data_IF_361180636838
#
_entry.id   IF_361180636838
#
_cell.length_a   1.000
_cell.length_b   1.000
_cell.length_c   1.000
_cell.angle_alpha   90.00
_cell.angle_beta   90.00
_cell.angle_gamma   90.00
#
_symmetry.space_group_name_H-M   'P 1'
#
loop_
_entity.id
_entity.type
_entity.pdbx_description
1 polymer ?
#
# COMPACT_ATOMS: atom_id res chain seq x y z
N UNK A 1 -4.12 22.49 -13.43
CA UNK A 1 -4.71 21.93 -12.90
C UNK A 1 -4.50 20.61 -12.21
N UNK A 2 -3.51 19.82 -12.17
CA UNK A 2 -3.01 18.45 -12.31
C UNK A 2 -3.81 17.57 -11.19
N UNK A 3 -5.01 17.22 -11.47
CA UNK A 3 -5.98 16.12 -10.46
C UNK A 3 -6.01 14.84 -11.64
N UNK A 4 -5.31 13.80 -10.54
CA UNK A 4 -5.80 12.57 -10.56
C UNK A 4 -4.24 12.30 -11.77
N UNK A 5 -3.75 12.38 -10.76
CA UNK A 5 -2.25 11.32 -10.53
C UNK A 5 -2.50 9.74 -10.39
N UNK A 6 -2.84 8.79 -11.34
CA UNK A 6 -2.49 7.35 -11.24
C UNK A 6 -1.43 7.04 -10.56
N UNK A 7 -1.37 6.43 -9.59
CA UNK A 7 -0.61 6.08 -8.80
C UNK A 7 0.12 4.35 -9.16
N UNK A 8 1.17 4.82 -9.35
CA UNK A 8 1.69 3.13 -9.43
C UNK A 8 2.13 2.58 -8.12
N UNK A 9 1.26 1.72 -7.85
CA UNK A 9 1.47 0.66 -6.61
C UNK A 9 2.67 0.36 -6.40
N UNK A 10 3.96 0.78 -5.58
CA UNK A 10 5.34 0.49 -5.71
C UNK A 10 5.77 -1.36 -5.30
N UNK A 11 4.23 -1.76 -4.53
CA UNK A 11 4.62 -3.48 -4.49
C UNK A 11 4.07 -4.26 -5.91
N UNK A 12 3.56 -4.21 -6.75
CA UNK A 12 2.72 -4.80 -7.72
C UNK A 12 3.16 -4.03 -9.28
N UNK A 13 3.67 -2.69 -9.20
CA UNK A 13 3.57 -2.23 -10.08
C UNK A 13 2.23 -1.62 -11.28
N UNK A 14 1.19 -1.89 -10.27
CA UNK A 14 -0.07 -1.74 -11.14
C UNK A 14 -0.39 -0.64 -10.83
N UNK A 15 -1.28 -0.04 -12.01
CA UNK A 15 -1.63 1.67 -11.90
C UNK A 15 -3.05 1.34 -11.43
N UNK A 16 -3.34 2.36 -9.72
CA UNK A 16 -4.70 2.62 -9.22
C UNK A 16 -4.89 3.86 -9.13
N UNK A 17 -5.80 4.17 -8.67
CA UNK A 17 -6.59 6.25 -8.46
C UNK A 17 -6.37 5.96 -6.90
N UNK A 18 -5.42 6.64 -6.27
CA UNK A 18 -5.17 6.92 -5.03
C UNK A 18 -6.17 8.35 -4.71
N UNK A 19 -7.34 7.95 -4.12
CA UNK A 19 -7.93 8.77 -4.32
C UNK A 19 -8.11 9.65 -2.93
N UNK A 20 -7.14 9.83 -2.10
CA UNK A 20 -6.46 10.49 -1.41
C UNK A 20 -6.98 11.64 -0.99
N UNK A 21 -7.07 12.36 -2.40
CA UNK A 21 -7.05 13.79 -2.64
C UNK A 21 -8.20 14.39 -3.56
N UNK A 22 -9.21 12.88 -3.77
CA UNK A 22 -10.53 12.98 -4.19
C UNK A 22 -11.91 13.72 -3.60
N UNK A 23 -12.80 13.68 -4.21
CA UNK A 23 -13.81 14.02 -3.41
C UNK A 23 -14.58 12.50 -3.05
N UNK A 24 -14.00 11.86 -3.45
CA UNK A 24 -14.62 10.17 -2.96
C UNK A 24 -13.27 9.49 -2.43
N UNK A 25 -13.22 9.64 -1.22
CA UNK A 25 -11.68 8.76 -1.00
C UNK A 25 -11.78 7.22 -1.55
N UNK A 26 -10.61 6.66 -1.26
CA UNK A 26 -10.16 5.51 -1.95
C UNK A 26 -10.89 4.50 -0.66
N UNK A 27 -11.16 3.14 -1.33
CA UNK A 27 -11.94 2.34 -0.49
C UNK A 27 -10.23 1.60 0.20
N UNK A 28 -9.59 2.10 -0.16
CA UNK A 28 -7.91 1.63 0.80
C UNK A 28 -7.86 2.03 2.18
N UNK A 29 -9.13 2.88 2.60
CA UNK A 29 -8.56 3.98 4.33
C UNK A 29 -9.65 2.40 4.64
N UNK A 30 -10.92 1.87 4.02
CA UNK A 30 -11.72 0.92 4.86
C UNK A 30 -11.14 -0.23 5.49
N UNK A 31 -9.58 -0.59 5.25
CA UNK A 31 -9.31 -2.04 5.44
C UNK A 31 -8.61 -1.48 7.15
N UNK A 32 -9.26 -2.69 7.47
CA UNK A 32 -8.84 -2.80 8.97
C UNK A 32 -7.42 -3.41 8.84
N UNK A 33 -5.96 -2.16 9.30
CA UNK A 33 -4.70 -2.75 9.11
C UNK A 33 -4.33 -2.11 10.43
N UNK A 34 -3.56 -3.67 11.30
CA UNK A 34 -2.69 -2.75 12.60
C UNK A 34 -1.73 -1.59 12.83
N UNK A 35 -1.86 -0.77 14.11
CA UNK A 35 -0.73 -0.05 13.41
C UNK A 35 0.81 -0.69 13.54
N UNK A 36 1.60 -1.96 13.55
CA UNK A 36 2.40 -2.08 13.37
C UNK A 36 2.32 -2.19 11.81
N UNK A 37 1.61 -2.69 11.29
CA UNK A 37 1.41 -3.16 9.68
C UNK A 37 1.37 -1.40 9.19
N UNK A 38 0.74 -0.99 9.73
CA UNK A 38 0.42 0.70 9.33
C UNK A 38 2.29 1.68 9.30
N UNK A 39 3.14 1.04 10.39
CA UNK A 39 4.34 1.47 10.78
C UNK A 39 5.52 0.95 9.79
N UNK A 40 5.32 -0.47 9.12
CA UNK A 40 6.10 -0.73 8.06
C UNK A 40 5.69 -0.28 7.13
N UNK A 41 4.82 -0.17 6.71
CA UNK A 41 4.55 0.29 5.12
C UNK A 41 4.60 1.81 4.76
N UNK A 42 5.02 2.50 6.10
CA UNK A 42 5.60 4.00 5.77
C UNK A 42 6.85 3.72 5.92
N UNK A 43 7.45 2.63 6.38
CA UNK A 43 9.22 3.05 6.29
C UNK A 43 9.39 2.64 5.17
N UNK A 44 8.70 1.38 4.74
CA UNK A 44 9.38 0.42 3.37
C UNK A 44 8.61 1.70 1.89
N UNK A 45 7.19 2.08 2.36
CA UNK A 45 6.54 3.00 1.03
C UNK A 45 6.16 4.05 0.84
N UNK A 46 6.65 4.44 0.36
CA UNK A 46 6.25 6.73 0.45
C UNK A 46 5.57 6.76 -0.30
N UNK A 47 4.41 6.27 -1.30
CA UNK A 47 3.52 5.76 -1.73
C UNK A 47 2.21 5.14 -1.39
N UNK A 48 1.27 5.30 -1.74
CA UNK A 48 0.17 4.65 -1.58
C UNK A 48 0.30 3.50 -2.18
N UNK A 49 -0.67 1.96 -1.91
CA UNK A 49 -1.10 0.74 -2.66
C UNK A 49 -2.27 0.91 -2.78
N UNK A 50 -2.20 0.07 -4.12
CA UNK A 50 -3.30 -0.65 -4.84
C UNK A 50 -4.23 -1.06 -3.58
N UNK A 51 -5.67 -1.31 -4.21
CA UNK A 51 -7.03 -2.13 -2.92
C UNK A 51 -6.25 -3.58 -2.97
N UNK A 52 -5.80 -4.27 -3.78
CA UNK A 52 -5.94 -6.02 -3.96
C UNK A 52 -4.46 -5.86 -2.90
N UNK A 53 -3.47 -5.44 -3.19
CA UNK A 53 -2.24 -5.53 -2.06
C UNK A 53 -2.45 -4.88 -1.28
N UNK A 54 -3.85 -3.78 -0.33
CA UNK A 54 -3.63 -3.64 0.55
C UNK A 54 -4.73 -4.17 1.67
N UNK A 55 -5.56 -5.21 0.78
CA UNK A 55 -6.26 -6.29 1.17
C UNK A 55 -5.21 -7.60 1.06
N UNK A 56 -4.43 -7.76 0.57
CA UNK A 56 -3.12 -8.77 0.83
C UNK A 56 -2.41 -8.48 2.10
N UNK A 57 -1.68 -7.26 2.02
CA UNK A 57 -1.05 -7.15 3.65
C UNK A 57 -2.26 -7.14 4.97
N UNK A 58 -3.45 -6.46 4.47
CA UNK A 58 -4.69 -7.19 5.74
C UNK A 58 -4.76 -8.02 5.96
N UNK A 59 -4.22 -9.41 5.26
CA UNK A 59 -4.71 -10.70 5.72
C UNK A 59 -3.12 -11.26 6.04
N UNK A 60 -2.08 -10.84 5.68
CA UNK A 60 -0.91 -10.93 6.19
C UNK A 60 -0.41 -10.85 7.38
N UNK A 61 -0.06 -11.62 8.41
CA UNK A 61 0.71 -10.97 9.81
C UNK A 61 1.58 -10.21 9.58
N UNK A 62 2.05 -8.91 10.52
CA UNK A 62 2.93 -7.98 10.35
C UNK A 62 4.35 -8.87 10.34
N UNK A 63 4.64 -10.14 10.66
CA UNK A 63 5.45 -10.96 10.89
C UNK A 63 5.90 -11.09 9.41
N UNK A 64 5.24 -11.76 8.62
CA UNK A 64 5.29 -12.31 7.45
C UNK A 64 5.08 -11.02 6.58
N UNK A 65 4.79 -10.19 7.02
CA UNK A 65 5.22 -9.02 5.49
C UNK A 65 6.93 -8.44 6.20
N UNK A 66 7.37 -8.56 7.12
CA UNK A 66 8.62 -8.21 7.71
C UNK A 66 9.41 -9.33 6.80
N UNK A 67 9.03 -10.45 7.31
CA UNK A 67 9.91 -11.70 6.42
C UNK A 67 9.63 -11.44 4.34
N UNK A 68 8.93 -11.07 4.18
CA UNK A 68 8.96 -10.85 2.42
C UNK A 68 9.34 -9.15 2.40
N UNK A 69 9.51 -8.29 3.44
CA UNK A 69 10.30 -6.87 3.31
C UNK A 69 12.06 -7.42 3.43
N UNK A 70 12.38 -8.47 4.22
CA UNK A 70 13.59 -8.51 4.88
C UNK A 70 14.21 -9.57 3.81
N UNK A 71 13.53 -9.83 2.49
CA UNK A 71 14.03 -10.87 0.88
C UNK A 71 14.64 -9.87 0.73
N UNK A 72 16.72 -9.70 0.54
CA UNK A 72 16.79 -9.01 -0.45
C UNK A 72 16.64 -9.13 -2.02
N UNK A 73 16.46 -7.27 -2.63
CA UNK A 73 15.82 -7.81 -3.88
C UNK A 73 16.79 -8.57 -4.66
N UNK A 74 16.24 -9.43 -5.49
CA UNK A 74 17.30 -9.90 -6.42
C UNK A 74 18.61 -9.33 -7.39
N UNK A 75 19.47 -9.07 -7.04
CA UNK A 75 20.35 -8.12 -7.74
C UNK A 75 20.48 -8.63 -9.16
#
# INVERSE_FOLDING_TARGET
>A
MSSTADASCPRCGGGFHCGVRDTTPCACGTIDLSAETLQLLREHYSACLCLPCLREVARLSPDALRADMTKPAPS
#
